data_IF_814993092343
#
_entry.id   IF_814993092343
#
_cell.length_a   1.000
_cell.length_b   1.000
_cell.length_c   1.000
_cell.angle_alpha   90.00
_cell.angle_beta   90.00
_cell.angle_gamma   90.00
#
_symmetry.space_group_name_H-M   'P 1'
#
loop_
_entity.id
_entity.type
_entity.pdbx_description
1 polymer ?
#
# COMPACT_ATOMS: atom_id res chain seq x y z
N UNK A 1 15.40 -22.83 -19.01
CA UNK A 1 14.94 -22.76 -17.71
C UNK A 1 15.77 -22.84 -16.66
N UNK A 2 17.29 -23.45 -16.62
CA UNK A 2 18.63 -23.16 -15.44
C UNK A 2 18.30 -22.14 -15.74
N UNK A 3 19.22 -20.83 -16.52
CA UNK A 3 19.78 -19.94 -16.59
C UNK A 3 18.43 -18.97 -16.27
N UNK A 4 17.29 -18.62 -16.27
CA UNK A 4 16.26 -17.96 -15.40
C UNK A 4 15.90 -18.56 -14.11
N UNK A 5 16.60 -19.39 -13.68
CA UNK A 5 16.47 -19.58 -11.91
C UNK A 5 17.85 -19.36 -11.37
N UNK A 6 18.53 -19.19 -11.93
CA UNK A 6 20.22 -18.38 -11.66
C UNK A 6 20.03 -17.05 -11.69
N UNK A 7 19.27 -16.22 -12.39
CA UNK A 7 19.21 -14.57 -12.99
C UNK A 7 18.25 -14.51 -11.28
N UNK A 8 16.68 -15.63 -11.02
CA UNK A 8 15.79 -15.26 -10.31
C UNK A 8 16.88 -15.09 -8.56
N UNK A 9 17.63 -16.29 -8.71
CA UNK A 9 18.39 -16.34 -7.43
C UNK A 9 18.96 -15.13 -6.98
N UNK A 10 19.92 -14.71 -8.29
CA UNK A 10 21.03 -13.73 -7.85
C UNK A 10 19.83 -12.51 -7.31
N UNK A 11 18.83 -12.47 -8.11
CA UNK A 11 17.37 -10.98 -8.11
C UNK A 11 17.36 -11.24 -6.35
N UNK A 12 16.94 -12.05 -5.82
CA UNK A 12 16.74 -12.68 -4.28
C UNK A 12 18.16 -12.16 -3.52
N UNK A 13 19.22 -12.94 -4.06
CA UNK A 13 20.36 -12.68 -3.11
C UNK A 13 20.60 -11.12 -2.73
N UNK A 14 20.18 -10.26 -4.14
CA UNK A 14 20.32 -8.84 -3.94
C UNK A 14 19.47 -7.89 -3.67
N UNK A 15 17.68 -8.57 -3.06
CA UNK A 15 17.21 -8.20 -2.59
C UNK A 15 16.90 -6.96 -1.27
N UNK A 16 17.88 -7.62 -0.75
CA UNK A 16 18.39 -7.35 0.68
C UNK A 16 17.02 -7.79 1.61
N UNK A 17 16.26 -8.40 1.56
CA UNK A 17 14.67 -9.38 1.87
C UNK A 17 15.70 -10.37 2.50
N UNK A 18 15.29 -10.80 3.86
CA UNK A 18 15.17 -11.71 4.65
C UNK A 18 14.04 -12.81 4.49
N UNK A 19 13.01 -12.65 4.76
CA UNK A 19 11.79 -13.11 4.59
C UNK A 19 10.46 -12.19 4.43
N UNK A 20 9.39 -13.13 3.53
CA UNK A 20 8.02 -12.36 3.66
C UNK A 20 7.02 -13.09 4.12
N UNK A 21 6.26 -12.49 3.90
CA UNK A 21 4.43 -13.04 4.38
C UNK A 21 3.56 -13.18 2.86
N UNK A 22 2.97 -13.58 3.10
CA UNK A 22 2.29 -14.38 1.70
C UNK A 22 1.16 -15.14 1.94
N UNK A 23 -0.20 -14.95 1.56
CA UNK A 23 -1.03 -15.37 1.87
C UNK A 23 -1.52 -16.53 1.17
N UNK A 24 -0.84 -16.75 -0.18
CA UNK A 24 -0.87 -17.59 -1.57
C UNK A 24 0.11 -18.96 -0.60
N UNK A 25 0.05 -20.33 -0.51
CA UNK A 25 0.32 -21.38 0.10
C UNK A 25 0.44 -22.04 -1.31
N UNK A 26 1.69 -23.17 -0.84
CA UNK A 26 1.45 -24.25 -2.04
C UNK A 26 0.64 -25.22 -2.35
N UNK A 27 -0.26 -25.38 -1.05
CA UNK A 27 -1.19 -26.53 -1.50
C UNK A 27 -2.57 -25.63 -2.62
N UNK A 28 -2.78 -24.00 -1.89
CA UNK A 28 -3.67 -23.56 -2.66
C UNK A 28 -3.31 -23.07 -4.33
N UNK A 29 -2.21 -23.52 -4.52
CA UNK A 29 -1.49 -23.07 -6.17
C UNK A 29 -1.41 -24.51 -6.68
N UNK A 30 -1.35 -25.69 -6.52
CA UNK A 30 -1.59 -26.77 -6.92
C UNK A 30 -3.18 -26.73 -7.19
N UNK A 31 -4.06 -26.18 -6.24
CA UNK A 31 -6.05 -26.48 -6.36
C UNK A 31 -6.01 -25.67 -7.78
N UNK A 32 -5.16 -24.33 -7.90
CA UNK A 32 -5.32 -23.00 -9.18
C UNK A 32 -4.03 -23.16 -9.78
N UNK A 33 -3.78 -24.02 -11.00
CA UNK A 33 -2.47 -24.18 -11.27
C UNK A 33 -2.23 -23.06 -12.61
N UNK A 34 -3.75 -22.66 -12.76
CA UNK A 34 -3.77 -21.14 -14.00
C UNK A 34 -2.94 -19.90 -13.26
N UNK A 35 -2.71 -19.60 -12.02
CA UNK A 35 -2.25 -18.97 -10.99
C UNK A 35 -0.61 -19.12 -11.08
N UNK A 36 -0.13 -20.04 -10.96
CA UNK A 36 0.84 -21.00 -11.59
C UNK A 36 2.23 -20.66 -12.89
N UNK A 37 0.57 -20.30 -14.08
CA UNK A 37 1.01 -20.03 -15.21
C UNK A 37 1.61 -18.75 -15.28
N UNK A 38 2.46 -17.94 -16.41
CA UNK A 38 2.79 -16.82 -16.66
C UNK A 38 1.47 -15.92 -17.51
N UNK A 39 0.91 -15.91 -18.30
CA UNK A 39 -0.33 -15.82 -18.93
C UNK A 39 -1.91 -16.41 -18.97
N UNK A 40 -2.44 -17.23 -18.09
CA UNK A 40 -3.20 -18.18 -18.26
C UNK A 40 -4.20 -17.52 -17.32
N UNK A 41 -5.89 -16.99 -17.99
CA UNK A 41 -6.76 -16.39 -17.60
C UNK A 41 -6.80 -16.92 -16.01
N UNK A 42 -6.79 -16.19 -14.99
CA UNK A 42 -7.04 -16.32 -13.31
C UNK A 42 -6.80 -15.46 -12.73
N UNK A 43 -7.98 -14.01 -13.12
CA UNK A 43 -8.27 -13.10 -12.49
C UNK A 43 -9.10 -13.33 -11.52
N UNK A 44 -10.26 -14.15 -12.18
CA UNK A 44 -11.45 -14.59 -10.93
C UNK A 44 -10.82 -14.83 -10.04
N UNK A 45 -10.25 -15.87 -9.88
CA UNK A 45 -9.56 -17.02 -8.72
C UNK A 45 -8.95 -15.71 -8.00
N UNK A 46 -8.10 -14.94 -8.63
CA UNK A 46 -7.43 -13.79 -7.41
C UNK A 46 -8.48 -13.04 -6.68
N UNK A 47 -9.17 -12.89 -7.63
CA UNK A 47 -10.61 -11.57 -7.20
C UNK A 47 -11.04 -12.26 -5.88
N UNK A 48 -11.52 -13.68 -5.95
CA UNK A 48 -12.44 -14.56 -4.58
C UNK A 48 -11.73 -14.68 -3.69
N UNK A 49 -10.17 -14.71 -4.15
CA UNK A 49 -8.75 -14.55 -2.56
C UNK A 49 -9.13 -12.84 -1.98
N UNK A 50 -8.91 -11.71 -2.81
CA UNK A 50 -8.39 -10.74 -2.34
C UNK A 50 -9.73 -10.26 -2.09
N UNK A 51 -11.23 -9.96 -2.70
CA UNK A 51 -12.13 -9.21 -2.23
C UNK A 51 -12.76 -9.56 -0.77
N UNK A 52 -12.04 -10.70 0.21
CA UNK A 52 -12.25 -11.13 1.15
C UNK A 52 -11.62 -11.41 1.79
N UNK A 53 -9.86 -11.18 1.59
CA UNK A 53 -8.88 -11.24 2.61
C UNK A 53 -8.23 -10.25 2.69
N UNK A 54 -8.22 -9.19 1.79
CA UNK A 54 -7.67 -7.57 1.90
C UNK A 54 -8.49 -6.85 3.27
N UNK A 55 -9.94 -7.30 3.33
CA UNK A 55 -10.66 -6.19 4.28
C UNK A 55 -10.02 -7.37 5.56
N UNK A 56 -9.69 -8.20 5.78
CA UNK A 56 -9.71 -9.36 7.07
C UNK A 56 -8.44 -8.66 7.32
N UNK A 57 -7.38 -8.60 6.57
CA UNK A 57 -6.06 -8.19 7.24
C UNK A 57 -5.98 -7.21 7.56
N UNK A 58 -6.58 -5.66 7.08
CA UNK A 58 -6.90 -4.25 7.34
C UNK A 58 -7.67 -4.38 8.16
N UNK A 59 -8.51 -5.45 8.53
CA UNK A 59 -9.42 -5.35 10.28
C UNK A 59 -8.61 -6.00 11.27
N UNK A 60 -7.48 -6.85 11.25
CA UNK A 60 -6.49 -7.30 11.75
C UNK A 60 -5.58 -5.50 12.32
N UNK A 61 -5.05 -5.20 11.66
CA UNK A 61 -3.89 -3.76 11.57
C UNK A 61 -5.15 -2.71 12.41
N UNK A 62 -6.24 -2.52 11.85
CA UNK A 62 -7.21 -1.35 12.22
C UNK A 62 -7.41 -1.76 13.91
N UNK A 63 -8.13 -3.20 14.18
CA UNK A 63 -8.10 -3.15 15.38
C UNK A 63 -6.69 -2.87 16.60
N UNK A 64 -5.69 -3.32 15.79
CA UNK A 64 -4.36 -3.09 16.66
C UNK A 64 -4.06 -1.86 16.79
N UNK A 65 -4.64 -0.93 15.94
CA UNK A 65 -4.50 1.03 15.87
C UNK A 65 -5.67 1.25 16.92
N UNK A 66 -6.93 1.07 16.45
CA UNK A 66 -7.92 1.37 17.60
C UNK A 66 -7.68 1.37 18.85
N UNK A 67 -6.98 -0.21 19.36
CA UNK A 67 -6.67 -0.33 20.57
C UNK A 67 -5.70 0.91 21.15
N UNK A 68 -4.49 0.84 20.26
CA UNK A 68 -3.27 1.93 20.75
C UNK A 68 -4.19 3.09 21.01
N UNK A 69 -4.98 3.60 20.32
CA UNK A 69 -5.71 4.89 20.35
C UNK A 69 -6.50 4.69 21.90
N UNK A 70 -6.77 4.17 22.00
CA UNK A 70 -7.57 3.42 23.59
C UNK A 70 -9.53 4.53 23.67
N UNK A 71 -9.63 5.25 22.04
CA UNK A 71 -11.09 5.48 21.83
C UNK A 71 -11.59 4.35 21.49
N UNK A 72 -13.12 4.60 21.82
CA UNK A 72 -14.49 3.72 21.61
C UNK A 72 -14.57 3.99 19.82
N UNK A 73 -14.50 2.99 19.16
CA UNK A 73 -14.51 3.39 17.37
C UNK A 73 -15.73 3.82 17.14
N UNK A 74 -16.92 4.19 17.74
CA UNK A 74 -18.34 5.16 17.72
C UNK A 74 -17.59 6.22 17.68
N UNK A 75 -16.31 6.62 18.03
CA UNK A 75 -15.64 8.35 17.87
C UNK A 75 -15.44 8.05 16.17
N UNK A 76 -14.93 7.18 15.76
CA UNK A 76 -14.75 7.09 14.43
C UNK A 76 -15.45 8.15 13.48
N UNK A 77 -14.63 8.68 12.66
CA UNK A 77 -15.72 9.94 11.74
C UNK A 77 -15.78 9.40 10.56
N UNK A 78 -14.39 9.09 9.70
CA UNK A 78 -14.00 8.96 8.66
C UNK A 78 -13.13 7.57 8.58
N UNK A 79 -13.23 6.82 7.05
CA UNK A 79 -12.23 5.49 6.55
C UNK A 79 -11.53 6.01 5.54
N UNK A 80 -10.57 5.83 5.24
CA UNK A 80 -9.70 6.51 4.37
C UNK A 80 -9.13 4.22 4.30
N UNK A 81 -9.34 4.12 3.22
CA UNK A 81 -9.15 2.73 2.68
C UNK A 81 -8.47 2.77 1.44
N UNK A 82 -7.21 2.24 1.57
CA UNK A 82 -6.21 1.54 0.25
C UNK A 82 -5.80 0.48 -0.29
N UNK A 83 -5.76 0.01 -1.31
CA UNK A 83 -5.83 -1.34 -1.60
C UNK A 83 -5.16 -1.17 -3.33
N UNK A 84 -3.83 -1.58 -3.35
CA UNK A 84 -4.04 -2.27 -5.05
C UNK A 84 -4.33 -3.94 -5.27
N UNK A 85 -5.01 -4.30 -4.37
CA UNK A 85 -4.78 -5.83 -4.31
C UNK A 85 -6.30 -6.60 -5.08
N UNK A 86 -7.17 -5.85 -5.27
CA UNK A 86 -8.64 -5.91 -6.39
C UNK A 86 -9.83 -4.82 -6.09
N UNK A 87 -10.30 -5.09 -6.70
CA UNK A 87 -11.49 -4.03 -6.82
C UNK A 87 -12.76 -4.67 -6.84
N UNK A 88 -13.78 -4.67 -5.62
CA UNK A 88 -15.00 -5.02 -6.27
C UNK A 88 -16.21 -3.22 -5.81
N UNK A 89 -17.43 -3.78 -5.45
CA UNK A 89 -18.84 -2.89 -5.43
C UNK A 89 -19.92 -3.95 -4.54
N UNK A 90 -19.92 -3.67 -3.64
CA UNK A 90 -19.37 -2.65 -2.60
C UNK A 90 -17.61 -2.90 -1.98
N UNK A 91 -16.82 -2.00 -1.97
CA UNK A 91 -15.26 -1.93 -1.93
C UNK A 91 -14.99 -2.33 -0.55
N UNK A 92 -13.27 -2.65 -0.30
CA UNK A 92 -12.75 -3.18 0.93
C UNK A 92 -13.52 -2.04 2.47
N UNK A 93 -13.68 -0.60 1.87
CA UNK A 93 -13.67 0.06 2.92
C UNK A 93 -15.36 -0.24 3.42
N UNK A 94 -16.42 -0.20 2.54
CA UNK A 94 -17.33 -0.86 2.69
C UNK A 94 -16.99 -2.43 3.98
N UNK A 95 -16.36 -3.23 3.47
CA UNK A 95 -16.48 -4.49 4.38
C UNK A 95 -16.14 -4.20 5.70
N UNK A 96 -14.67 -3.39 5.79
CA UNK A 96 -14.01 -3.18 6.61
C UNK A 96 -15.06 -2.78 7.67
N UNK A 97 -15.91 -1.80 7.24
CA UNK A 97 -16.40 -1.08 8.30
C UNK A 97 -17.48 -1.84 8.83
N UNK A 98 -18.36 -2.85 8.11
CA UNK A 98 -19.02 -3.85 8.44
C UNK A 98 -18.69 -4.97 9.64
N UNK A 99 -17.00 -5.50 8.79
CA UNK A 99 -15.96 -6.24 9.84
C UNK A 99 -15.50 -5.44 11.12
N UNK A 100 -15.77 -4.35 11.09
CA UNK A 100 -15.28 -3.64 12.63
C UNK A 100 -16.43 -2.81 13.15
N UNK A 101 -17.58 -2.98 12.59
CA UNK A 101 -19.17 -2.28 13.24
C UNK A 101 -18.80 -0.90 13.40
N UNK A 102 -18.70 -0.37 12.41
CA UNK A 102 -18.40 1.23 12.48
C UNK A 102 -19.77 1.19 12.25
N UNK A 103 -19.85 2.84 12.84
CA UNK A 103 -21.29 3.69 12.55
C UNK A 103 -21.51 3.35 11.05
N UNK A 104 -22.66 3.71 10.33
CA UNK A 104 -23.47 3.38 8.95
C UNK A 104 -22.95 4.52 8.88
N UNK A 105 -23.23 5.79 9.39
CA UNK A 105 -22.69 7.33 9.07
C UNK A 105 -21.25 7.82 8.42
N UNK A 106 -20.31 6.83 8.94
CA UNK A 106 -18.77 7.20 8.59
C UNK A 106 -18.78 7.51 7.09
N UNK A 107 -17.76 8.35 7.37
CA UNK A 107 -17.44 8.97 5.77
C UNK A 107 -16.26 7.94 5.28
N UNK A 108 -16.50 7.20 4.03
CA UNK A 108 -15.74 6.47 3.73
C UNK A 108 -15.20 7.30 2.42
N UNK A 109 -13.69 6.57 1.84
CA UNK A 109 -13.29 6.87 1.04
C UNK A 109 -12.55 5.75 0.35
N UNK A 110 -12.59 5.19 -0.56
CA UNK A 110 -11.67 3.91 -1.34
C UNK A 110 -10.74 4.06 -2.33
N UNK A 111 -9.45 4.06 -2.12
CA UNK A 111 -8.77 3.91 -2.51
C UNK A 111 -8.39 2.46 -3.53
N UNK A 112 -8.47 2.87 -4.73
CA UNK A 112 -7.83 1.37 -5.60
C UNK A 112 -6.95 1.55 -6.34
N UNK A 113 -5.88 0.93 -6.77
CA UNK A 113 -4.86 0.87 -8.03
C UNK A 113 -4.01 2.29 -8.08
N UNK A 114 -3.60 2.94 -6.74
CA UNK A 114 -2.75 3.42 -6.33
C UNK A 114 -1.49 2.92 -6.65
N UNK A 115 -0.88 1.88 -6.22
CA UNK A 115 0.44 1.43 -5.81
C UNK A 115 0.96 2.08 -4.91
N UNK A 116 2.45 1.94 -4.73
CA UNK A 116 3.30 2.01 -3.62
C UNK A 116 3.43 3.46 -3.49
N UNK A 117 3.02 4.46 -3.65
CA UNK A 117 3.15 5.61 -2.83
C UNK A 117 1.85 6.08 -1.91
N UNK A 118 0.38 5.44 -2.63
CA UNK A 118 -0.43 5.29 -1.80
C UNK A 118 -0.22 5.69 0.00
N UNK A 119 0.53 5.45 0.49
CA UNK A 119 1.41 5.30 2.23
C UNK A 119 1.38 6.63 2.39
N UNK A 120 1.84 7.53 0.76
CA UNK A 120 2.17 9.21 0.83
C UNK A 120 0.14 9.68 0.65
N UNK A 121 0.11 9.00 0.23
CA UNK A 121 -1.28 9.67 -0.27
C UNK A 121 -2.70 10.10 0.65
N UNK A 122 -2.82 8.20 1.18
CA UNK A 122 -3.61 8.43 2.66
C UNK A 122 -3.45 9.60 3.88
N UNK A 123 -2.29 9.75 3.76
CA UNK A 123 -1.88 10.74 4.41
C UNK A 123 -2.13 12.15 4.31
N UNK A 124 -1.85 12.11 3.05
CA UNK A 124 -2.03 13.85 2.63
C UNK A 124 -3.55 13.93 2.56
N UNK A 125 -4.72 12.75 2.40
CA UNK A 125 -5.89 12.91 2.50
C UNK A 125 -6.38 13.05 3.95
N UNK A 126 -5.96 12.32 4.67
CA UNK A 126 -6.24 12.03 5.92
C UNK A 126 -6.09 13.52 6.82
N UNK A 127 -4.91 14.19 6.48
CA UNK A 127 -4.91 15.47 6.84
C UNK A 127 -5.36 16.41 6.97
N UNK A 128 -5.78 16.72 5.42
CA UNK A 128 -7.02 17.25 5.12
C UNK A 128 -8.82 16.98 5.51
N UNK A 129 -8.76 15.74 5.72
CA UNK A 129 -9.80 15.37 6.43
C UNK A 129 -10.08 15.48 7.79
N UNK A 130 -9.01 15.10 9.01
CA UNK A 130 -8.84 15.41 10.23
C UNK A 130 -8.92 17.43 10.25
N UNK A 131 -8.52 18.29 9.73
CA UNK A 131 -8.62 19.33 10.23
C UNK A 131 -9.49 20.08 9.58
N UNK A 132 -9.97 19.76 8.63
CA UNK A 132 -11.30 20.64 8.02
C UNK A 132 -12.50 20.20 8.71
N UNK A 133 -12.62 19.09 9.76
CA UNK A 133 -13.23 18.34 10.06
C UNK A 133 -13.40 18.73 11.85
N UNK A 134 -13.82 19.86 12.37
CA UNK A 134 -13.56 19.35 14.07
C UNK A 134 -13.91 18.60 14.64
N UNK A 135 -12.91 17.95 15.76
CA UNK A 135 -13.21 16.44 16.18
C UNK A 135 -13.14 15.19 15.29
N UNK A 136 -12.57 15.22 14.21
CA UNK A 136 -12.50 13.99 13.43
C UNK A 136 -11.59 13.27 13.53
N UNK A 137 -12.05 11.83 13.12
CA UNK A 137 -10.99 11.08 13.97
C UNK A 137 -11.03 9.91 12.41
N UNK A 138 -10.29 9.71 11.76
CA UNK A 138 -10.10 9.35 10.20
C UNK A 138 -9.34 7.99 10.74
N UNK A 139 -9.77 6.71 10.47
CA UNK A 139 -9.25 5.50 10.26
C UNK A 139 -8.29 5.18 8.99
N UNK A 140 -7.44 5.37 9.03
CA UNK A 140 -6.53 4.88 7.80
C UNK A 140 -6.07 3.01 7.55
N UNK A 141 -6.67 2.71 6.72
CA UNK A 141 -5.86 1.20 6.63
C UNK A 141 -5.63 1.12 4.86
N UNK A 142 -4.37 0.41 4.91
CA UNK A 142 -3.60 0.67 3.63
C UNK A 142 -3.41 -1.34 3.93
N UNK A 143 -3.42 -2.04 3.11
CA UNK A 143 -4.27 -3.78 2.88
C UNK A 143 -3.65 -4.30 1.42
N UNK A 144 -2.82 -4.85 1.43
CA UNK A 144 -2.13 -5.49 0.29
C UNK A 144 -1.67 -6.93 -0.02
N UNK A 145 -1.95 -7.57 -0.78
CA UNK A 145 -2.20 -8.88 -1.01
C UNK A 145 -1.27 -9.29 -2.28
N UNK A 146 -0.41 -9.76 -2.63
CA UNK A 146 0.63 -10.22 -3.76
C UNK A 146 -0.32 -11.22 -4.50
N UNK A 147 -1.61 -11.97 -4.08
CA UNK A 147 -2.25 -12.94 -4.45
C UNK A 147 -2.35 -12.35 -6.19
N UNK A 148 -2.85 -10.63 -6.48
CA UNK A 148 -3.12 -10.82 -7.08
C UNK A 148 -2.29 -10.34 -8.75
N UNK A 149 -0.84 -10.45 -8.30
CA UNK A 149 0.61 -9.75 -8.89
C UNK A 149 1.51 -11.22 -9.15
N UNK A 150 0.96 -12.63 -8.24
CA UNK A 150 2.20 -13.93 -8.35
C UNK A 150 1.46 -14.29 -9.86
N UNK A 151 2.46 -14.97 -10.12
CA UNK A 151 2.27 -15.48 -11.43
C UNK A 151 4.15 -16.25 -12.17
N UNK A 152 3.88 -17.10 -12.42
CA UNK A 152 5.10 -18.18 -13.28
C UNK A 152 6.33 -17.15 -13.50
N UNK A 153 7.15 -17.86 -13.82
CA UNK A 153 8.42 -17.15 -14.51
C UNK A 153 8.09 -17.04 -16.17
N UNK A 154 9.01 -16.18 -17.31
CA UNK A 154 9.17 -15.62 -18.62
C UNK A 154 10.22 -15.47 -18.47
N UNK A 155 11.05 -15.95 -19.54
CA UNK A 155 12.14 -15.43 -20.19
C UNK A 155 12.70 -14.29 -21.18
N UNK A 156 11.10 -13.76 -21.87
CA UNK A 156 10.66 -12.45 -22.12
C UNK A 156 10.55 -11.43 -21.22
N UNK A 157 10.42 -11.92 -20.00
CA UNK A 157 9.37 -10.77 -18.99
C UNK A 157 10.34 -10.80 -17.79
N UNK A 158 11.69 -10.21 -17.97
CA UNK A 158 12.56 -9.90 -16.43
C UNK A 158 12.24 -8.86 -15.55
N UNK A 159 11.12 -7.97 -15.97
CA UNK A 159 10.88 -7.14 -14.94
C UNK A 159 9.44 -7.97 -13.83
N UNK A 160 9.08 -8.74 -14.57
CA UNK A 160 8.31 -9.55 -13.95
C UNK A 160 8.46 -10.45 -12.32
N UNK A 161 9.97 -11.04 -12.79
CA UNK A 161 10.75 -11.78 -11.81
C UNK A 161 11.14 -10.37 -10.86
N UNK A 162 11.03 -9.34 -10.67
CA UNK A 162 11.56 -8.57 -10.06
C UNK A 162 10.98 -8.00 -9.27
N UNK A 163 9.16 -7.89 -9.41
CA UNK A 163 8.28 -8.28 -8.70
C UNK A 163 8.01 -8.79 -7.79
N UNK A 164 7.87 -10.35 -8.68
CA UNK A 164 8.32 -11.48 -7.68
C UNK A 164 9.14 -12.11 -6.34
N UNK A 165 10.29 -11.51 -6.54
CA UNK A 165 11.05 -11.29 -5.66
C UNK A 165 10.85 -10.11 -4.34
N UNK A 166 10.33 -8.89 -4.66
CA UNK A 166 10.22 -8.25 -4.22
C UNK A 166 8.87 -8.05 -3.28
N UNK A 167 7.74 -8.19 -4.10
CA UNK A 167 6.12 -7.55 -3.47
C UNK A 167 5.84 -8.80 -2.21
N UNK A 168 5.04 -7.90 -1.15
CA UNK A 168 4.84 -9.17 -0.01
C UNK A 168 3.31 -8.59 0.39
N UNK A 169 3.23 -9.26 1.18
CA UNK A 169 1.26 -9.23 1.78
C UNK A 169 1.81 -8.47 3.11
N UNK A 170 0.78 -7.60 3.60
CA UNK A 170 0.51 -6.73 4.87
C UNK A 170 -0.61 -6.08 4.73
N UNK A 171 -0.78 -5.70 5.90
CA UNK A 171 -1.60 -3.95 6.22
C UNK A 171 -1.41 -3.09 7.51
N UNK A 172 -1.47 -2.07 7.36
CA UNK A 172 -1.34 -1.17 8.54
C UNK A 172 -2.17 -0.01 8.34
N UNK A 173 -2.19 0.13 9.95
CA UNK A 173 -3.40 1.09 9.76
C UNK A 173 -3.08 2.47 11.22
N UNK A 174 -3.75 3.38 10.93
CA UNK A 174 -3.40 4.86 11.72
C UNK A 174 -4.90 4.90 12.26
N UNK A 175 -4.60 5.66 13.20
CA UNK A 175 -5.97 6.92 13.70
C UNK A 175 -5.20 8.32 13.00
N UNK A 176 -5.79 9.24 12.56
CA UNK A 176 -5.57 10.56 12.03
C UNK A 176 -6.68 11.18 12.85
N UNK A 177 -6.08 12.58 13.58
CA UNK A 177 -6.75 13.69 13.75
C UNK A 177 -6.14 14.95 14.13
N UNK A 178 -7.15 16.11 14.05
CA UNK A 178 -6.47 17.42 14.40
C UNK A 178 -7.06 16.98 16.29
N UNK A 179 -6.77 18.50 17.00
CA UNK A 179 -6.72 19.11 18.45
C UNK A 179 -6.66 17.55 19.09
N UNK A 180 -5.67 16.91 19.62
CA UNK A 180 -5.95 15.66 20.52
C UNK A 180 -6.03 16.31 21.64
N UNK A 181 -6.92 15.15 21.92
CA UNK A 181 -7.55 15.34 23.69
C UNK A 181 -6.90 14.55 24.62
N UNK A 182 -5.54 14.53 25.46
CA UNK A 182 -4.75 13.88 26.18
C UNK A 182 -5.18 13.52 27.56
N UNK A 183 -6.77 14.19 27.76
CA UNK A 183 -6.94 13.97 28.88
C UNK A 183 -7.74 13.06 29.18
N UNK A 184 -8.01 12.92 27.84
CA UNK A 184 -9.26 11.06 28.03
C UNK A 184 -7.85 9.82 27.08
N UNK A 185 -6.76 10.38 26.97
CA UNK A 185 -5.68 9.56 26.89
C UNK A 185 -4.85 9.33 25.38
N UNK A 186 -5.73 10.18 24.80
CA UNK A 186 -4.97 10.41 23.19
C UNK A 186 -3.50 10.57 23.39
N UNK A 187 -2.45 10.15 22.72
CA UNK A 187 -1.06 10.17 22.36
C UNK A 187 -0.65 10.58 20.87
N UNK A 188 -0.32 11.93 20.77
CA UNK A 188 0.20 11.84 19.49
C UNK A 188 1.36 11.35 19.14
N UNK A 189 1.90 10.67 18.43
CA UNK A 189 2.90 9.93 17.80
C UNK A 189 3.54 10.86 16.56
N UNK A 190 3.35 11.33 15.75
CA UNK A 190 3.68 12.13 14.78
C UNK A 190 2.91 13.51 14.39
N UNK A 191 3.09 14.64 13.62
CA UNK A 191 2.09 15.79 13.10
C UNK A 191 2.55 15.78 11.63
N UNK A 192 1.36 15.84 10.74
CA UNK A 192 1.69 16.01 9.58
C UNK A 192 1.41 17.43 9.04
N UNK A 193 2.88 18.02 9.27
CA UNK A 193 3.07 19.50 8.43
C UNK A 193 3.04 20.02 7.32
N UNK A 194 3.24 19.01 6.54
CA UNK A 194 2.85 19.30 5.15
C UNK A 194 2.61 17.75 4.44
N UNK A 195 1.91 18.08 2.86
CA UNK A 195 2.06 16.90 2.26
C UNK A 195 1.84 17.34 0.63
N UNK A 196 2.81 16.48 -0.12
CA UNK A 196 3.21 16.96 -1.39
C UNK A 196 2.88 15.67 -2.21
N UNK A 197 2.98 16.31 -3.66
CA UNK A 197 2.30 15.05 -4.95
C UNK A 197 3.40 15.81 -5.86
N UNK A 198 4.42 15.10 -6.25
CA UNK A 198 4.41 15.31 -7.90
C UNK A 198 4.37 14.29 -8.89
N UNK A 199 4.88 14.71 -10.25
CA UNK A 199 5.16 13.64 -11.21
C UNK A 199 6.03 13.79 -11.43
N UNK A 200 7.74 12.94 -11.70
CA UNK A 200 8.22 13.19 -12.54
C UNK A 200 8.82 13.12 -13.77
N UNK A 201 9.87 14.70 -14.33
CA UNK A 201 10.05 14.84 -15.84
C UNK A 201 10.13 13.40 -16.41
N UNK A 202 9.96 13.22 -17.57
CA UNK A 202 10.52 11.79 -18.40
C UNK A 202 10.25 10.18 -17.81
N UNK A 203 9.87 10.62 -17.01
CA UNK A 203 8.93 9.45 -16.36
C UNK A 203 7.58 8.72 -16.83
N UNK A 204 7.05 8.36 -17.89
CA UNK A 204 6.46 7.80 -18.39
C UNK A 204 6.46 6.38 -18.98
N UNK A 205 5.69 5.59 -18.37
CA UNK A 205 5.77 3.96 -18.43
C UNK A 205 7.21 3.43 -17.68
N UNK A 206 7.67 4.78 -16.75
CA UNK A 206 8.87 3.74 -15.86
C UNK A 206 8.34 2.89 -14.65
N UNK A 207 6.89 2.99 -14.24
CA UNK A 207 6.23 2.12 -13.49
C UNK A 207 5.00 1.70 -13.58
N UNK A 208 4.68 0.47 -15.20
CA UNK A 208 3.03 0.30 -15.03
C UNK A 208 2.62 -0.53 -13.88
N UNK A 209 1.37 -0.97 -14.28
CA UNK A 209 0.75 -1.76 -13.77
C UNK A 209 -0.87 -2.18 -14.79
N UNK A 210 -0.72 -3.10 -15.59
CA UNK A 210 -2.30 -3.23 -16.10
C UNK A 210 -2.90 -4.83 -15.45
N UNK A 211 -4.25 -4.41 -15.11
CA UNK A 211 -5.22 -5.18 -14.75
C UNK A 211 -5.59 -6.16 -16.04
N UNK A 212 -5.53 -7.39 -16.10
CA UNK A 212 -6.16 -7.84 -17.16
C UNK A 212 -6.43 -9.30 -16.83
N UNK A 213 -7.02 -10.11 -17.54
CA UNK A 213 -8.03 -11.81 -17.28
C UNK A 213 -6.53 -12.41 -16.47
N UNK A 214 -5.43 -12.19 -16.75
CA UNK A 214 -4.06 -12.76 -16.57
C UNK A 214 -3.92 -12.45 -14.81
N UNK A 215 -4.13 -11.25 -14.67
CA UNK A 215 -4.14 -10.86 -12.82
C UNK A 215 -3.73 -9.69 -13.24
N UNK A 216 -2.88 -8.68 -12.14
CA UNK A 216 -2.65 -7.44 -12.28
C UNK A 216 -0.68 -7.41 -13.03
N UNK A 217 -0.72 -7.65 -14.06
CA UNK A 217 0.82 -7.02 -14.66
C UNK A 217 1.47 -6.19 -14.41
N UNK A 218 2.98 -5.93 -14.04
CA UNK A 218 3.66 -4.91 -14.15
C UNK A 218 4.90 -4.82 -14.79
N UNK A 219 5.05 -4.05 -14.86
CA UNK A 219 6.55 -3.66 -15.72
C UNK A 219 7.10 -2.41 -15.37
N UNK A 220 8.54 -2.56 -15.00
CA UNK A 220 9.40 -1.97 -14.38
C UNK A 220 10.22 -1.35 -15.28
N UNK A 221 11.32 -0.50 -15.34
CA UNK A 221 12.07 0.36 -16.09
C UNK A 221 13.64 -0.13 -15.33
N UNK A 222 14.51 -0.52 -15.73
CA UNK A 222 15.60 -0.58 -15.18
C UNK A 222 16.15 0.51 -13.86
N UNK A 223 15.86 1.81 -14.70
CA UNK A 223 16.38 2.86 -14.47
C UNK A 223 15.50 3.74 -13.64
N UNK A 224 14.69 3.17 -12.75
CA UNK A 224 13.66 3.57 -12.10
C UNK A 224 14.85 4.38 -10.57
N UNK A 225 15.37 4.10 -10.21
CA UNK A 225 16.02 4.08 -8.68
C UNK A 225 17.24 5.31 -9.33
N UNK A 226 17.63 5.74 -10.49
CA UNK A 226 17.90 6.73 -11.38
C UNK A 226 16.84 7.91 -11.31
N UNK A 227 15.99 7.70 -12.07
CA UNK A 227 15.03 8.65 -11.87
C UNK A 227 14.73 9.46 -10.31
N UNK A 228 14.32 8.20 -9.11
CA UNK A 228 14.04 8.80 -8.09
C UNK A 228 14.85 9.58 -7.47
N UNK A 229 16.41 9.07 -7.56
CA UNK A 229 17.49 9.72 -7.05
C UNK A 229 17.26 10.90 -7.69
N UNK A 230 17.44 11.21 -8.63
CA UNK A 230 17.85 12.80 -9.81
C UNK A 230 17.00 13.15 -9.64
N UNK A 231 15.59 13.08 -8.74
CA UNK A 231 14.85 13.86 -8.55
C UNK A 231 14.00 14.22 -6.85
N UNK A 232 14.49 13.20 -5.86
CA UNK A 232 14.34 13.92 -4.89
C UNK A 232 15.07 15.04 -4.15
N UNK A 233 16.24 15.52 -4.60
CA UNK A 233 16.42 16.79 -4.03
C UNK A 233 15.41 17.75 -4.18
N UNK A 234 15.11 18.10 -5.42
CA UNK A 234 13.90 19.29 -5.83
C UNK A 234 12.91 18.97 -4.84
N UNK A 235 12.36 17.64 -4.50
CA UNK A 235 11.07 17.20 -3.52
C UNK A 235 11.52 17.73 -2.21
N UNK A 236 12.33 17.45 -1.58
CA UNK A 236 12.98 18.27 -0.23
C UNK A 236 12.89 19.59 -0.47
N UNK A 237 13.76 20.11 -1.38
CA UNK A 237 13.71 21.85 -1.39
C UNK A 237 12.69 22.41 -1.39
N UNK A 238 11.53 21.77 -1.95
CA UNK A 238 9.84 22.23 -1.86
C UNK A 238 9.45 22.17 -1.11
N UNK A 239 9.58 20.88 -0.04
CA UNK A 239 9.23 20.83 1.31
C UNK A 239 9.40 21.21 2.50
N UNK A 240 10.68 21.79 2.24
CA UNK A 240 11.82 21.69 4.02
C UNK A 240 12.46 23.54 4.02
N UNK A 241 12.48 23.98 2.57
CA UNK A 241 12.96 25.57 1.77
C UNK A 241 11.81 26.15 3.18
N UNK A 242 10.44 26.48 2.74
CA UNK A 242 9.95 27.22 3.49
C UNK A 242 9.46 26.77 5.32
N UNK A 243 10.75 26.03 5.64
CA UNK A 243 10.27 25.73 6.86
C UNK A 243 12.64 26.02 7.60
N UNK A 244 13.03 26.78 6.71
CA UNK A 244 14.60 26.91 6.52
C UNK A 244 15.29 25.95 7.21
N UNK A 245 14.85 24.49 6.40
CA UNK A 245 15.77 23.57 6.76
C UNK A 245 16.58 23.18 5.23
N UNK A 246 17.60 22.34 5.38
CA UNK A 246 18.42 22.44 3.99
C UNK A 246 19.42 20.99 4.94
N UNK A 247 19.98 21.09 6.01
CA UNK A 247 20.45 19.77 6.44
C UNK A 247 19.72 18.33 6.42
N UNK A 248 19.81 17.84 5.00
CA UNK A 248 18.67 16.49 5.02
C UNK A 248 19.38 15.50 6.13
N UNK A 249 20.21 15.56 6.91
CA UNK A 249 20.59 14.44 7.86
C UNK A 249 20.51 15.08 9.37
N UNK A 250 19.81 16.37 9.23
CA UNK A 250 18.91 16.56 10.60
C UNK A 250 17.95 16.06 10.64
N UNK A 251 16.76 15.42 9.66
CA UNK A 251 15.80 14.78 9.35
C UNK A 251 16.20 13.25 9.94
N UNK A 252 14.76 12.75 10.62
CA UNK A 252 14.61 11.94 10.54
C UNK A 252 13.61 11.20 9.05
N UNK A 253 13.76 9.76 8.73
CA UNK A 253 13.28 9.66 7.49
C UNK A 253 12.65 8.19 7.44
N UNK A 254 11.58 8.44 6.58
CA UNK A 254 10.94 7.50 6.00
C UNK A 254 10.55 7.19 4.44
N UNK A 255 11.27 6.34 3.82
CA UNK A 255 11.37 5.86 2.37
C UNK A 255 10.27 4.83 2.19
N UNK A 256 9.55 4.74 0.92
CA UNK A 256 9.18 3.43 0.65
C UNK A 256 10.62 2.41 0.39
N UNK A 257 10.87 1.54 0.82
CA UNK A 257 11.98 0.66 0.63
C UNK A 257 12.09 -0.19 -1.06
#
# INVERSE_FOLDING_TARGET
MTDLKEKFKRMCDKSMIRKRHMHLTEDFLKENPHMCAYMAPSLDTRQDIVVVEVPKLGREAAVKAIKEWGQPKSKITHVVFCTTSGVDMPGADYQLTKLLGLRPSVKRLMMYQQGCFAGGTVLRIAKDLAENNRGARVLVVCSEITAVTFRGPSDTHLDSLVGQALFSDGAAALIVGSDPDTSVGEKPIFEMVSAAQTILPDSDGAIDGHLREVGLTFHLLKDVPGLISKNIVKSLDEAFKPLGISDWNSLFWIAHP
#
